data_IF_873375455416
#
_entry.id   IF_873375455416
#
_cell.length_a   1.000
_cell.length_b   1.000
_cell.length_c   1.000
_cell.angle_alpha   90.00
_cell.angle_beta   90.00
_cell.angle_gamma   90.00
#
_symmetry.space_group_name_H-M   'P 1'
#
loop_
_entity.id
_entity.type
_entity.pdbx_description
1 polymer ?
#
# COMPACT_ATOMS: atom_id res chain seq x y z
N UNK A 1 -6.91 -10.20 -55.77
CA UNK A 1 -7.75 -9.32 -54.99
C UNK A 1 -8.53 -10.35 -53.92
N UNK A 2 -9.11 -11.82 -54.16
CA UNK A 2 -9.56 -12.89 -53.39
C UNK A 2 -8.59 -13.04 -52.35
N UNK A 3 -7.66 -13.48 -52.53
CA UNK A 3 -6.52 -14.02 -52.20
C UNK A 3 -6.13 -13.06 -50.53
N UNK A 4 -6.06 -11.91 -51.05
CA UNK A 4 -5.45 -10.64 -50.69
C UNK A 4 -6.46 -10.56 -48.70
N UNK A 5 -7.91 -10.02 -49.24
CA UNK A 5 -9.57 -10.38 -48.48
C UNK A 5 -9.51 -11.90 -47.75
N UNK A 6 -9.11 -13.24 -47.87
CA UNK A 6 -9.12 -13.97 -47.22
C UNK A 6 -7.47 -14.06 -46.03
N UNK A 7 -6.44 -13.43 -46.53
CA UNK A 7 -5.22 -13.83 -46.06
C UNK A 7 -5.41 -12.52 -44.65
N UNK A 8 -5.98 -11.26 -44.42
CA UNK A 8 -6.36 -10.41 -44.06
C UNK A 8 -7.64 -11.04 -43.15
N UNK A 9 -8.57 -11.39 -43.91
CA UNK A 9 -9.78 -12.12 -42.48
C UNK A 9 -9.15 -13.33 -41.91
N UNK A 10 -8.22 -14.05 -42.14
CA UNK A 10 -7.62 -15.36 -41.22
C UNK A 10 -6.56 -14.41 -40.32
N UNK A 11 -5.94 -13.27 -40.62
CA UNK A 11 -5.07 -12.48 -39.58
C UNK A 11 -5.99 -11.96 -38.87
N UNK A 12 -6.79 -11.34 -39.09
CA UNK A 12 -8.01 -10.50 -38.32
C UNK A 12 -8.49 -11.65 -37.08
N UNK A 13 -8.65 -12.72 -37.42
CA UNK A 13 -9.86 -13.99 -36.88
C UNK A 13 -8.54 -14.37 -35.95
N UNK A 14 -7.55 -14.71 -36.02
CA UNK A 14 -6.41 -14.99 -35.58
C UNK A 14 -5.83 -13.84 -34.37
N UNK A 15 -5.99 -12.98 -34.87
CA UNK A 15 -5.85 -11.72 -33.65
C UNK A 15 -6.95 -11.66 -32.74
N UNK A 16 -8.11 -11.86 -33.17
CA UNK A 16 -9.38 -11.79 -32.42
C UNK A 16 -8.97 -12.91 -31.36
N UNK A 17 -8.85 -14.01 -32.13
CA UNK A 17 -8.37 -15.22 -30.98
C UNK A 17 -7.92 -15.32 -30.20
N UNK A 18 -6.69 -14.86 -29.91
CA UNK A 18 -5.74 -14.84 -29.32
C UNK A 18 -5.78 -13.66 -28.62
N UNK A 19 -6.39 -12.62 -28.55
CA UNK A 19 -6.94 -11.33 -27.62
C UNK A 19 -8.19 -12.39 -26.99
N UNK A 20 -8.76 -13.01 -26.95
CA UNK A 20 -10.01 -13.47 -26.49
C UNK A 20 -9.60 -14.66 -25.53
N UNK A 21 -8.96 -15.59 -25.75
CA UNK A 21 -8.32 -16.38 -25.36
C UNK A 21 -7.26 -15.85 -24.15
N UNK A 22 -6.66 -14.66 -24.46
CA UNK A 22 -5.85 -14.10 -22.95
C UNK A 22 -6.23 -13.05 -22.02
N UNK A 23 -7.55 -12.88 -22.49
CA UNK A 23 -8.62 -12.05 -21.84
C UNK A 23 -9.06 -13.17 -21.01
N UNK A 24 -9.76 -14.35 -21.48
CA UNK A 24 -10.28 -15.21 -20.38
C UNK A 24 -8.97 -16.07 -19.23
N UNK A 25 -7.88 -16.58 -19.94
CA UNK A 25 -7.23 -16.48 -18.81
C UNK A 25 -6.75 -15.41 -17.70
N UNK A 26 -5.98 -14.49 -18.14
CA UNK A 26 -6.37 -13.37 -17.06
C UNK A 26 -7.70 -13.18 -16.11
N UNK A 27 -9.08 -13.51 -16.92
CA UNK A 27 -10.15 -13.85 -15.66
C UNK A 27 -10.12 -15.09 -15.09
N UNK A 28 -9.80 -15.59 -15.45
CA UNK A 28 -9.89 -17.06 -14.62
C UNK A 28 -8.30 -16.88 -13.71
N UNK A 29 -7.37 -16.22 -14.12
CA UNK A 29 -6.11 -16.23 -13.18
C UNK A 29 -6.73 -15.28 -11.69
N UNK A 30 -7.20 -14.68 -11.96
CA UNK A 30 -8.46 -13.41 -10.91
C UNK A 30 -9.14 -14.15 -9.90
N UNK A 31 -10.06 -14.74 -10.43
CA UNK A 31 -11.14 -15.59 -9.95
C UNK A 31 -10.26 -16.70 -9.17
N UNK A 32 -8.90 -17.45 -9.59
CA UNK A 32 -8.61 -18.32 -8.75
C UNK A 32 -7.66 -17.67 -7.77
N UNK A 33 -6.83 -16.81 -7.87
CA UNK A 33 -6.31 -15.96 -6.95
C UNK A 33 -7.27 -15.43 -5.93
N UNK A 34 -8.69 -15.06 -5.40
CA UNK A 34 -9.22 -14.83 -4.96
C UNK A 34 -10.29 -15.84 -4.18
N UNK A 35 -10.14 -17.45 -4.73
CA UNK A 35 -10.93 -17.96 -4.72
C UNK A 35 -11.10 -18.12 -3.38
N UNK A 36 -9.86 -17.87 -2.12
CA UNK A 36 -9.61 -18.70 -0.63
C UNK A 36 -10.19 -17.65 0.36
N UNK A 37 -10.25 -16.18 -0.02
CA UNK A 37 -10.64 -15.30 0.98
C UNK A 37 -9.76 -14.79 2.12
N UNK A 38 -8.41 -15.20 1.75
CA UNK A 38 -7.52 -15.17 2.95
C UNK A 38 -8.19 -13.88 4.15
N UNK A 39 -8.48 -13.02 2.74
CA UNK A 39 -8.72 -11.15 3.70
C UNK A 39 -9.49 -11.29 4.05
N UNK A 40 -10.81 -11.94 3.53
CA UNK A 40 -11.96 -11.52 3.91
C UNK A 40 -12.51 -12.28 5.29
N UNK A 41 -11.43 -12.32 6.02
CA UNK A 41 -12.33 -12.91 7.62
C UNK A 41 -12.48 -11.79 8.10
N UNK A 42 -12.59 -10.68 8.41
CA UNK A 42 -13.07 -9.48 9.04
C UNK A 42 -14.38 -8.88 8.71
N UNK A 43 -14.46 -8.06 9.43
CA UNK A 43 -15.90 -7.76 9.37
C UNK A 43 -15.10 -6.14 8.58
N UNK A 44 -15.79 -5.55 7.44
CA UNK A 44 -15.28 -4.34 7.47
C UNK A 44 -16.39 -3.37 7.09
N UNK A 45 -16.36 -1.96 7.42
CA UNK A 45 -17.01 -1.07 7.10
C UNK A 45 -16.90 -0.17 5.93
N UNK A 46 -17.39 0.56 5.53
CA UNK A 46 -17.31 1.35 3.63
C UNK A 46 -17.41 2.79 4.17
N UNK A 47 -15.81 3.66 3.66
CA UNK A 47 -16.93 5.10 3.38
C UNK A 47 -16.53 5.28 2.06
N UNK A 48 -18.23 6.37 1.94
CA UNK A 48 -17.91 6.14 0.56
C UNK A 48 -17.35 8.06 0.17
N UNK A 49 -16.05 7.75 -0.47
CA UNK A 49 -15.15 8.72 -0.79
C UNK A 49 -15.40 9.19 -2.14
N UNK A 50 -15.13 10.34 -2.77
CA UNK A 50 -15.38 10.75 -4.05
C UNK A 50 -14.72 10.05 -5.09
N UNK A 51 -13.69 9.17 -4.87
CA UNK A 51 -13.16 8.55 -6.01
C UNK A 51 -13.65 7.43 -6.13
N UNK A 52 -14.43 6.29 -4.60
CA UNK A 52 -14.77 4.73 -4.66
C UNK A 52 -15.34 4.86 -3.04
N UNK A 53 -15.69 3.75 -2.85
CA UNK A 53 -15.27 3.03 -1.27
C UNK A 53 -14.06 3.14 -0.90
N UNK A 54 -14.33 3.25 0.42
CA UNK A 54 -12.89 2.59 0.74
C UNK A 54 -13.17 2.12 2.24
N UNK A 55 -12.65 0.35 2.23
CA UNK A 55 -12.57 -0.39 3.21
C UNK A 55 -11.98 -0.20 4.12
N UNK A 56 -12.67 -0.37 5.19
CA UNK A 56 -11.81 -0.07 6.73
C UNK A 56 -12.03 -1.37 8.02
N UNK A 57 -11.41 -1.58 8.70
CA UNK A 57 -11.74 -2.65 10.03
C UNK A 57 -11.73 -1.51 10.71
N UNK A 58 -12.97 -1.80 12.34
CA UNK A 58 -12.61 -1.21 13.31
C UNK A 58 -12.39 -2.10 14.03
N UNK A 59 -11.60 -1.82 14.64
CA UNK A 59 -11.78 -2.57 16.93
C UNK A 59 -11.27 -2.06 18.22
N UNK A 60 -12.00 -2.45 18.95
CA UNK A 60 -11.86 -1.75 20.33
C UNK A 60 -12.10 -0.62 20.87
N UNK A 61 -11.84 0.08 21.70
CA UNK A 61 -12.54 1.36 22.01
C UNK A 61 -11.58 2.27 23.35
N UNK A 62 -11.66 3.49 23.40
CA UNK A 62 -10.42 4.34 23.57
C UNK A 62 -10.00 5.55 22.59
N UNK A 63 -8.49 6.16 22.89
CA UNK A 63 -8.73 6.94 21.45
C UNK A 63 -8.14 6.38 20.23
N UNK A 64 -8.76 7.40 19.45
CA UNK A 64 -8.44 6.37 18.13
C UNK A 64 -6.93 6.44 17.74
N UNK A 65 -6.75 5.58 16.44
CA UNK A 65 -5.05 4.56 16.57
C UNK A 65 -5.80 4.14 14.42
N UNK A 66 -5.35 5.36 13.98
CA UNK A 66 -5.17 5.03 12.03
C UNK A 66 -4.11 4.49 12.02
N UNK A 67 -4.49 3.16 11.39
CA UNK A 67 -2.87 2.16 10.68
C UNK A 67 -3.38 2.10 9.37
N UNK A 68 -2.04 2.24 8.82
CA UNK A 68 -1.72 2.88 6.95
C UNK A 68 -0.90 1.88 7.02
N UNK A 69 -1.20 0.82 5.72
CA UNK A 69 -0.29 -0.30 5.30
C UNK A 69 0.50 0.68 3.86
N UNK A 70 1.51 -0.33 3.72
CA UNK A 70 2.44 -0.07 2.57
C UNK A 70 1.57 0.28 1.47
N UNK A 71 2.40 1.32 0.44
CA UNK A 71 1.59 1.93 -0.56
C UNK A 71 1.53 0.79 -1.76
N UNK A 72 1.18 -0.40 -1.94
CA UNK A 72 1.27 -1.19 -3.14
C UNK A 72 0.31 -1.91 -3.55
N UNK A 73 -0.08 -2.56 -4.87
CA UNK A 73 -1.12 -3.13 -4.80
C UNK A 73 -1.54 -4.65 -4.51
N UNK A 74 -0.58 -5.26 -3.53
CA UNK A 74 -0.62 -6.75 -3.14
C UNK A 74 -0.67 -6.23 -1.68
N UNK A 75 -0.65 -4.56 -0.93
CA UNK A 75 -0.82 -4.11 0.40
C UNK A 75 -2.37 -3.86 0.77
N UNK A 76 -2.86 -4.48 1.84
CA UNK A 76 -3.81 -4.39 2.92
C UNK A 76 -4.02 -3.77 4.03
N UNK A 77 -4.93 -3.61 4.35
CA UNK A 77 -4.93 -3.49 6.19
C UNK A 77 -4.84 -5.01 7.04
N UNK A 78 -4.62 -6.17 6.05
CA UNK A 78 -4.39 -7.18 6.74
C UNK A 78 -2.58 -7.17 7.04
N UNK A 79 -1.86 -6.23 6.69
CA UNK A 79 -0.78 -5.90 6.93
C UNK A 79 -0.74 -5.74 8.74
N UNK A 80 -1.84 -5.44 9.34
CA UNK A 80 -1.78 -5.28 10.33
C UNK A 80 -2.56 -6.34 11.60
N UNK A 81 -2.69 -7.36 10.75
CA UNK A 81 -3.85 -8.86 11.15
C UNK A 81 -3.16 -9.29 12.28
N UNK A 82 -2.29 -9.08 12.74
CA UNK A 82 -1.44 -9.85 14.38
C UNK A 82 -1.58 -8.85 15.31
N UNK A 83 -1.56 -7.66 14.94
CA UNK A 83 -1.80 -6.48 15.85
C UNK A 83 -2.77 -5.62 16.17
N UNK A 84 -3.69 -5.73 15.38
CA UNK A 84 -4.94 -5.34 15.56
C UNK A 84 -5.28 -5.00 17.02
N UNK A 85 -5.49 -6.96 17.33
CA UNK A 85 -6.36 -6.95 18.42
C UNK A 85 -5.17 -6.58 19.78
N UNK A 86 -3.98 -6.58 19.92
CA UNK A 86 -3.23 -6.25 20.72
C UNK A 86 -3.55 -4.41 20.73
N UNK A 87 -3.34 -3.84 19.73
CA UNK A 87 -3.98 -2.10 20.02
C UNK A 87 -4.92 -2.36 20.35
N UNK A 88 -6.53 -3.16 20.05
CA UNK A 88 -7.65 -2.77 20.27
C UNK A 88 -7.97 -2.63 21.85
N UNK A 89 -6.68 -3.13 22.45
CA UNK A 89 -7.24 -3.35 24.21
C UNK A 89 -7.24 -1.86 25.29
N UNK A 90 -6.41 -0.63 24.09
CA UNK A 90 -6.03 0.80 24.37
C UNK A 90 -6.88 1.45 23.53
N UNK A 91 -7.17 1.63 22.62
CA UNK A 91 -7.18 2.16 21.34
C UNK A 91 -8.34 1.58 20.70
N UNK A 92 -9.44 2.56 20.11
CA UNK A 92 -10.27 2.63 18.79
C UNK A 92 -9.51 2.34 17.37
N UNK A 93 -9.01 1.34 17.11
CA UNK A 93 -8.28 0.98 16.04
C UNK A 93 -8.84 1.19 14.69
N UNK A 94 -8.60 2.08 13.53
CA UNK A 94 -9.01 1.70 12.51
C UNK A 94 -8.23 1.37 11.29
N UNK A 95 -8.01 0.34 10.74
CA UNK A 95 -6.85 -0.51 9.75
C UNK A 95 -7.86 -0.19 8.47
N UNK A 96 -7.46 0.84 7.87
CA UNK A 96 -7.63 1.32 6.52
C UNK A 96 -7.37 1.11 5.15
N UNK A 97 -7.44 0.31 4.12
CA UNK A 97 -7.34 -0.68 2.93
C UNK A 97 -7.72 0.74 2.14
N UNK A 98 -5.97 1.57 1.50
CA UNK A 98 -6.20 2.94 0.95
C UNK A 98 -6.99 2.59 -0.39
N UNK A 99 -7.93 3.22 -1.31
CA UNK A 99 -8.11 3.83 -2.44
C UNK A 99 -7.21 2.83 -3.41
N UNK A 100 -7.45 1.84 -4.34
CA UNK A 100 -6.90 0.54 -5.42
C UNK A 100 -6.13 -0.82 -4.66
N UNK A 101 -6.39 -0.41 -2.97
CA UNK A 101 -5.60 -1.69 -2.47
C UNK A 101 -6.76 -2.33 -1.79
N UNK A 102 -6.52 -3.97 -1.16
CA UNK A 102 -7.41 -4.52 -0.75
C UNK A 102 -8.81 -4.54 -0.73
N UNK A 103 -9.61 -4.46 0.15
CA UNK A 103 -11.05 -4.32 -0.57
C UNK A 103 -12.30 -2.99 -0.77
N UNK A 104 -10.81 -1.91 -0.88
CA UNK A 104 -11.11 -0.48 -1.26
C UNK A 104 -11.19 -0.84 -2.64
N UNK A 105 -12.12 0.38 -3.52
CA UNK A 105 -12.49 0.02 -4.69
C UNK A 105 -10.93 0.70 -5.54
N UNK A 106 -11.11 0.32 -6.28
CA UNK A 106 -9.63 0.58 -7.90
C UNK A 106 -9.92 1.31 -8.73
N UNK A 107 -10.67 2.41 -8.92
CA UNK A 107 -10.89 3.27 -10.11
C UNK A 107 -9.77 3.05 -11.02
N UNK A 108 -10.28 3.37 -12.27
CA UNK A 108 -9.17 3.33 -13.50
C UNK A 108 -8.77 5.13 -13.31
N UNK A 109 -7.69 5.47 -12.88
CA UNK A 109 -7.12 6.72 -12.71
C UNK A 109 -5.53 6.88 -12.33
N UNK A 110 -5.06 7.76 -12.66
CA UNK A 110 -3.74 8.00 -12.00
C UNK A 110 -3.76 8.59 -10.82
N UNK A 111 -3.23 7.68 -10.02
CA UNK A 111 -3.21 8.20 -7.77
C UNK A 111 -1.86 8.46 -7.75
N UNK A 112 -2.32 9.34 -6.60
CA UNK A 112 -0.85 10.62 -6.27
C UNK A 112 -0.65 10.36 -5.10
N UNK A 113 0.29 10.86 -4.69
CA UNK A 113 0.35 11.30 -3.04
C UNK A 113 -0.85 12.43 -2.60
N UNK A 114 -0.87 13.48 -3.67
CA UNK A 114 -2.07 14.32 -2.81
C UNK A 114 -3.55 14.10 -2.99
N UNK A 115 -4.06 12.76 -3.61
CA UNK A 115 -4.99 12.38 -3.72
C UNK A 115 -4.92 11.59 -2.55
N UNK A 116 -3.61 10.65 -2.16
CA UNK A 116 -4.07 10.00 -0.73
C UNK A 116 -3.94 10.49 0.11
N UNK A 117 -2.96 12.09 -0.02
CA UNK A 117 -3.19 13.28 1.40
C UNK A 117 -4.94 13.79 1.48
N UNK A 118 -5.21 13.97 0.66
CA UNK A 118 -6.82 14.02 0.84
C UNK A 118 -7.51 13.12 1.36
N UNK A 119 -7.37 12.00 1.06
CA UNK A 119 -8.31 10.60 1.67
C UNK A 119 -7.94 10.50 3.03
N UNK A 120 -6.71 10.72 3.39
CA UNK A 120 -6.35 10.28 4.89
C UNK A 120 -7.00 11.50 5.63
N UNK A 121 -6.29 13.05 5.23
CA UNK A 121 -7.44 13.82 5.68
C UNK A 121 -8.92 13.74 6.08
N UNK A 122 -9.37 13.58 5.02
CA UNK A 122 -11.21 13.29 4.81
C UNK A 122 -11.71 12.13 5.69
N UNK A 123 -10.56 11.05 5.67
CA UNK A 123 -11.15 9.89 6.59
C UNK A 123 -10.97 10.17 7.96
N UNK A 124 -9.96 10.97 8.06
CA UNK A 124 -10.04 11.40 9.82
C UNK A 124 -11.30 12.66 10.02
N UNK A 125 -11.38 13.06 9.23
CA UNK A 125 -12.55 14.27 9.49
C UNK A 125 -14.00 13.74 9.69
N UNK A 126 -14.55 12.67 8.20
CA UNK A 126 -15.67 12.10 8.19
C UNK A 126 -16.16 10.70 9.00
N UNK A 127 -14.75 10.42 9.32
CA UNK A 127 -15.11 8.57 9.71
C UNK A 127 -14.82 8.40 11.51
N UNK A 128 -13.39 9.29 11.42
CA UNK A 128 -12.33 9.17 13.08
C UNK A 128 -13.86 10.26 14.29
N UNK A 129 -13.62 11.55 13.38
CA UNK A 129 -14.15 12.33 13.47
C UNK A 129 -13.58 13.24 15.08
N UNK A 130 -12.50 13.27 15.29
CA UNK A 130 -11.37 13.28 16.38
C UNK A 130 -9.89 13.52 16.07
N UNK A 131 -9.24 14.48 16.62
CA UNK A 131 -7.40 14.13 16.55
C UNK A 131 -6.84 12.84 16.82
N UNK A 132 -6.30 11.99 15.57
CA UNK A 132 -5.91 10.77 16.16
C UNK A 132 -4.47 10.41 16.37
N UNK A 133 -4.13 9.20 16.71
CA UNK A 133 -2.35 8.47 16.47
C UNK A 133 -2.51 7.95 15.45
N UNK A 134 -1.74 8.07 14.63
CA UNK A 134 -1.30 7.04 13.18
C UNK A 134 0.12 6.37 13.08
N UNK A 135 -0.23 5.64 12.51
CA UNK A 135 0.74 4.31 12.16
C UNK A 135 0.75 4.18 11.03
N UNK A 136 1.93 4.42 9.83
CA UNK A 136 1.90 4.22 8.93
C UNK A 136 3.28 3.44 8.05
N UNK A 137 2.93 2.78 7.36
CA UNK A 137 4.09 2.01 6.68
C UNK A 137 4.68 2.39 5.75
N UNK A 138 6.18 2.22 5.68
CA UNK A 138 6.88 2.21 3.93
C UNK A 138 6.56 3.38 2.73
N UNK A 139 5.98 2.72 1.84
CA UNK A 139 5.19 4.32 1.13
C UNK A 139 4.13 4.79 1.12
N UNK A 140 3.57 4.20 2.24
CA UNK A 140 2.37 5.30 3.22
C UNK A 140 3.33 6.67 4.04
N UNK A 141 4.43 6.58 4.34
CA UNK A 141 4.46 7.27 5.11
C UNK A 141 4.97 8.68 4.78
N UNK A 142 5.61 9.10 3.31
CA UNK A 142 5.53 10.52 2.87
C UNK A 142 3.90 11.03 2.63
N UNK A 143 3.17 10.05 2.46
CA UNK A 143 1.86 10.62 2.48
C UNK A 143 0.97 10.96 3.94
N UNK A 144 1.29 10.59 5.42
CA UNK A 144 1.08 10.65 6.34
C UNK A 144 2.35 12.20 6.46
N UNK A 145 3.09 12.20 6.35
CA UNK A 145 3.77 13.32 6.52
C UNK A 145 3.22 14.53 6.13
N UNK A 146 3.04 14.22 4.42
CA UNK A 146 2.11 15.79 3.67
C UNK A 146 0.80 15.58 4.33
N UNK A 147 -0.20 14.75 4.90
CA UNK A 147 -1.30 14.61 5.68
C UNK A 147 -1.49 15.48 6.63
N UNK A 148 -0.26 15.13 7.72
CA UNK A 148 -0.28 16.20 9.09
C UNK A 148 0.34 17.55 8.48
N UNK A 149 0.97 17.71 7.27
CA UNK A 149 1.86 19.09 7.25
C UNK A 149 0.32 19.99 6.59
N UNK A 150 -0.32 19.07 6.06
CA UNK A 150 -1.35 19.96 5.53
C UNK A 150 -2.47 20.50 6.60
N UNK A 151 -2.20 19.44 7.52
CA UNK A 151 -3.64 19.79 8.51
C UNK A 151 -3.26 19.37 9.92
N UNK A 152 -2.15 19.69 10.14
CA UNK A 152 -1.52 19.09 11.93
C UNK A 152 -2.85 19.05 13.22
N UNK A 153 -3.43 19.64 12.11
CA UNK A 153 -4.71 19.52 13.79
C UNK A 153 -5.31 18.36 14.25
N UNK A 154 -5.11 17.21 12.74
CA UNK A 154 -5.72 16.43 12.56
C UNK A 154 -5.66 15.03 13.36
N UNK A 155 -4.44 15.30 13.50
CA UNK A 155 -2.88 14.17 13.86
C UNK A 155 -2.45 14.19 15.31
N UNK A 156 -2.31 13.45 16.29
CA UNK A 156 -1.55 13.30 17.66
C UNK A 156 -0.23 13.29 17.46
N UNK A 157 0.09 12.07 17.59
CA UNK A 157 1.25 11.48 17.68
C UNK A 157 1.38 10.88 16.34
N UNK A 158 2.57 10.26 15.45
CA UNK A 158 2.85 10.04 14.41
C UNK A 158 4.02 8.87 14.54
N UNK A 159 3.61 7.53 14.07
CA UNK A 159 4.54 6.72 14.10
C UNK A 159 4.96 6.11 12.65
N UNK A 160 5.79 6.02 11.85
CA UNK A 160 6.72 5.70 10.96
C UNK A 160 7.43 4.23 10.49
N UNK A 161 7.00 3.49 10.17
CA UNK A 161 7.36 2.16 10.47
C UNK A 161 8.18 2.29 8.98
N UNK A 162 9.34 2.11 9.15
CA UNK A 162 10.29 1.60 8.11
C UNK A 162 10.19 2.73 7.18
N UNK A 163 10.38 3.74 7.36
CA UNK A 163 9.51 4.68 6.37
C UNK A 163 10.47 4.66 4.82
N UNK A 164 10.81 4.99 3.55
CA UNK A 164 10.81 5.36 2.28
C UNK A 164 12.29 6.53 2.59
N UNK A 165 13.70 6.46 2.13
CA UNK A 165 14.56 7.42 2.43
C UNK A 165 13.92 8.97 1.39
N UNK A 166 14.22 9.44 1.84
CA UNK A 166 14.05 11.55 1.62
C UNK A 166 14.51 11.04 0.01
N UNK A 167 15.44 10.67 -0.93
CA UNK A 167 15.94 10.26 -2.01
C UNK A 167 14.87 9.64 -2.93
N UNK A 168 13.98 8.27 -1.98
CA UNK A 168 13.27 7.95 -2.94
C UNK A 168 11.63 8.38 -2.64
N UNK A 169 11.52 9.20 -1.63
CA UNK A 169 10.31 9.76 -1.85
C UNK A 169 10.10 10.96 -2.78
N UNK A 170 11.69 11.78 -2.84
CA UNK A 170 11.63 12.56 -4.06
C UNK A 170 11.75 11.96 -5.81
N UNK A 171 12.06 11.11 -5.89
CA UNK A 171 11.97 10.14 -7.20
C UNK A 171 10.52 10.37 -8.18
N UNK A 172 10.50 11.52 -9.12
CA UNK A 172 9.56 11.77 -9.54
C UNK A 172 9.23 11.12 -11.02
N UNK A 173 8.21 11.15 -11.49
CA UNK A 173 8.48 10.46 -12.80
C UNK A 173 9.44 10.96 -14.06
N UNK A 174 9.98 9.78 -14.52
CA UNK A 174 11.30 10.09 -15.44
C UNK A 174 10.54 10.14 -17.27
N UNK A 175 11.33 10.35 -18.04
CA UNK A 175 10.99 10.26 -19.52
C UNK A 175 10.44 9.07 -20.42
N UNK A 176 10.82 7.90 -20.02
CA UNK A 176 9.90 6.18 -19.92
C UNK A 176 8.27 6.24 -19.32
N UNK A 177 8.39 7.02 -18.30
CA UNK A 177 7.04 6.97 -17.59
C UNK A 177 5.71 6.89 -18.50
N UNK A 178 5.78 7.48 -18.85
CA UNK A 178 5.06 7.80 -19.93
C UNK A 178 4.67 6.87 -21.01
N UNK A 179 5.34 6.19 -21.61
CA UNK A 179 5.62 4.84 -22.37
C UNK A 179 5.22 4.01 -21.65
N UNK A 180 5.99 4.02 -20.49
CA UNK A 180 5.88 2.40 -19.31
C UNK A 180 3.90 2.45 -19.00
N UNK A 181 3.65 3.65 -18.84
CA UNK A 181 2.15 3.42 -18.30
C UNK A 181 1.03 3.40 -19.74
N UNK A 182 1.11 3.85 -20.80
CA UNK A 182 0.61 3.66 -22.02
C UNK A 182 0.75 2.27 -22.40
N UNK A 183 1.45 1.52 -22.26
CA UNK A 183 1.96 0.33 -22.53
C UNK A 183 1.28 -0.58 -21.26
N UNK A 184 1.19 -0.65 -20.41
CA UNK A 184 0.44 -1.44 -18.87
C UNK A 184 -0.66 -0.95 -18.64
N UNK A 185 -1.25 0.17 -19.57
CA UNK A 185 -2.77 0.73 -19.59
C UNK A 185 -3.37 -0.42 -20.54
N UNK A 186 -2.65 -0.38 -22.20
CA UNK A 186 -3.35 -1.30 -22.73
C UNK A 186 -3.75 -2.75 -22.42
N UNK A 187 -5.39 -2.72 -22.52
CA UNK A 187 -6.14 -3.98 -22.39
C UNK A 187 -5.63 -5.04 -22.85
N UNK A 188 -5.56 -6.42 -22.13
CA UNK A 188 -5.02 -7.57 -22.08
C UNK A 188 -3.59 -7.80 -21.99
N UNK A 189 -2.44 -7.13 -22.45
CA UNK A 189 -1.15 -6.84 -22.66
C UNK A 189 -0.81 -6.47 -21.29
N UNK A 190 -1.49 -5.26 -21.06
CA UNK A 190 -0.95 -4.74 -19.54
C UNK A 190 -1.83 -5.17 -18.42
N UNK A 191 -2.85 -5.95 -18.42
CA UNK A 191 -3.09 -7.09 -17.53
C UNK A 191 -2.36 -8.17 -17.83
N UNK A 192 -1.89 -8.88 -18.86
CA UNK A 192 -1.07 -9.90 -18.67
C UNK A 192 0.62 -10.16 -17.88
N UNK A 193 0.71 -8.87 -18.15
CA UNK A 193 2.06 -8.26 -17.80
C UNK A 193 2.10 -8.28 -16.26
N UNK A 194 0.62 -7.62 -15.84
CA UNK A 194 0.31 -7.46 -13.98
C UNK A 194 0.13 -8.63 -13.46
N UNK A 195 -0.38 -10.02 -14.46
CA UNK A 195 -0.64 -11.02 -13.81
C UNK A 195 0.78 -12.14 -13.92
N UNK A 196 1.69 -11.70 -14.55
CA UNK A 196 2.55 -12.27 -14.56
C UNK A 196 4.05 -11.74 -13.40
N UNK A 197 4.10 -10.05 -13.01
CA UNK A 197 4.61 -9.50 -11.94
C UNK A 197 3.73 -10.06 -10.38
N UNK A 198 3.07 -10.18 -10.67
CA UNK A 198 2.09 -10.66 -9.03
C UNK A 198 2.05 -12.90 -9.30
N UNK A 199 2.22 -13.24 -9.51
CA UNK A 199 2.56 -14.52 -9.27
C UNK A 199 2.35 -14.55 -8.51
N UNK A 200 2.42 -15.83 -7.50
CA UNK A 200 2.97 -16.45 -6.59
C UNK A 200 4.18 -16.57 -6.24
N UNK A 201 5.10 -17.34 -7.20
CA UNK A 201 6.45 -16.91 -7.65
C UNK A 201 7.07 -15.41 -7.27
N UNK A 202 6.79 -14.95 -8.35
CA UNK A 202 7.29 -13.89 -8.36
C UNK A 202 6.93 -13.00 -7.25
N UNK A 203 5.98 -12.69 -6.50
CA UNK A 203 5.52 -11.98 -5.58
C UNK A 203 6.33 -12.35 -4.42
N UNK A 204 6.50 -13.19 -3.81
CA UNK A 204 7.38 -14.28 -2.86
C UNK A 204 8.94 -13.94 -2.97
N UNK A 205 9.37 -13.65 -4.36
CA UNK A 205 10.84 -13.05 -4.87
C UNK A 205 10.86 -11.45 -4.45
N UNK A 206 9.89 -10.84 -5.08
CA UNK A 206 9.70 -8.94 -4.69
C UNK A 206 9.17 -9.45 -2.78
N UNK A 207 8.96 -10.20 -2.45
CA UNK A 207 8.66 -9.96 -0.86
C UNK A 207 9.82 -10.24 0.06
N UNK A 208 10.68 -11.56 -0.57
CA UNK A 208 11.58 -12.24 0.27
C UNK A 208 12.79 -10.81 0.60
N UNK A 209 12.71 -9.82 0.01
CA UNK A 209 13.69 -8.85 0.42
C UNK A 209 13.53 -8.19 1.81
N UNK A 210 12.12 -7.92 1.94
CA UNK A 210 11.57 -7.29 3.64
C UNK A 210 11.98 -8.22 4.44
N UNK A 211 11.86 -9.21 4.28
CA UNK A 211 12.16 -10.18 5.37
C UNK A 211 13.72 -10.72 6.08
N UNK A 212 13.99 -11.19 7.12
CA UNK A 212 15.02 -11.48 7.28
C UNK A 212 15.21 -13.02 6.69
N UNK A 213 16.33 -13.62 5.96
CA UNK A 213 16.68 -14.67 5.39
C UNK A 213 15.28 -14.83 4.30
N UNK A 214 14.90 -14.09 3.99
CA UNK A 214 13.34 -14.68 2.95
C UNK A 214 12.71 -15.01 2.92
N UNK A 215 12.21 -14.89 4.55
CA UNK A 215 11.03 -15.97 5.43
C UNK A 215 9.81 -15.71 6.01
N UNK A 216 9.07 -15.27 4.68
CA UNK A 216 7.97 -15.16 4.67
C UNK A 216 6.58 -15.65 4.92
N UNK A 217 6.02 -15.37 6.04
CA UNK A 217 4.63 -15.88 6.36
C UNK A 217 3.98 -16.45 5.67
N UNK A 218 3.43 -18.03 5.29
CA UNK A 218 2.66 -18.33 4.18
C UNK A 218 1.48 -17.75 4.28
N UNK A 219 0.64 -17.24 5.33
CA UNK A 219 -0.51 -16.57 5.39
C UNK A 219 -0.33 -15.39 4.75
N UNK A 220 0.75 -14.69 5.27
CA UNK A 220 0.79 -13.42 4.80
C UNK A 220 1.27 -13.14 3.21
N UNK A 221 1.90 -14.45 2.45
CA UNK A 221 2.15 -14.28 0.92
C UNK A 221 0.92 -14.75 0.60
N UNK A 222 -0.73 -15.30 0.87
CA UNK A 222 -0.88 -15.74 0.97
C UNK A 222 -2.24 -14.56 0.33
N UNK A 223 -2.08 -13.24 1.16
CA UNK A 223 -2.94 -12.35 1.24
C UNK A 223 -2.87 -11.70 0.71
N UNK A 224 -1.31 -11.19 0.56
CA UNK A 224 -1.05 -10.06 -0.36
C UNK A 224 -1.09 -10.70 -1.88
N UNK A 225 -0.88 -11.70 -2.40
CA UNK A 225 -1.51 -12.50 -3.77
C UNK A 225 -3.04 -12.30 -3.78
N UNK A 226 -3.42 -12.46 -3.02
CA UNK A 226 -4.96 -12.34 -2.86
C UNK A 226 -5.28 -11.22 -3.37
N UNK A 227 -4.54 -10.28 -2.57
CA UNK A 227 -4.81 -8.46 -2.60
C UNK A 227 -4.70 -7.90 -4.16
N UNK A 228 -3.47 -8.59 -4.62
CA UNK A 228 -3.03 -8.29 -5.63
C UNK A 228 -4.18 -8.73 -7.16
N UNK A 229 -4.97 -9.55 -7.01
CA UNK A 229 -6.02 -9.87 -7.55
C UNK A 229 -7.30 -9.84 -7.18
N UNK A 230 -7.73 -9.15 -5.84
CA UNK A 230 -8.66 -8.05 -5.97
C UNK A 230 -9.22 -7.04 -6.74
N UNK A 231 -10.51 -6.92 -7.04
CA UNK A 231 -10.85 -5.77 -8.68
C UNK A 231 -10.37 -6.42 -9.61
N UNK A 232 -10.20 -7.39 -10.18
CA UNK A 232 -10.08 -7.77 -11.80
C UNK A 232 -8.67 -7.37 -12.22
N UNK A 233 -9.26 -6.88 -13.22
CA UNK A 233 -7.77 -6.49 -14.28
C UNK A 233 -7.71 -4.98 -13.69
N UNK A 234 -8.64 -4.37 -12.98
CA UNK A 234 -8.33 -2.77 -12.02
C UNK A 234 -7.32 -2.73 -11.00
N UNK A 235 -7.32 -3.82 -10.22
CA UNK A 235 -6.11 -4.18 -9.55
C UNK A 235 -4.78 -3.50 -9.62
N UNK A 236 -4.27 -3.34 -11.52
CA UNK A 236 -3.24 -3.12 -12.02
C UNK A 236 -2.70 -1.37 -12.04
N UNK A 237 -4.01 -0.39 -11.53
CA UNK A 237 -3.89 0.79 -12.28
C UNK A 237 -3.41 1.48 -10.79
N UNK A 238 -2.95 1.21 -9.62
CA UNK A 238 -2.61 1.82 -8.51
C UNK A 238 -0.46 1.11 -9.39
N UNK A 239 -0.95 -0.15 -9.59
CA UNK A 239 0.72 -0.38 -10.01
C UNK A 239 1.66 0.23 -10.68
N UNK A 240 0.62 0.68 -11.80
CA UNK A 240 1.17 1.70 -13.04
C UNK A 240 1.09 3.21 -12.59
N UNK A 241 0.75 3.53 -11.46
CA UNK A 241 0.88 5.20 -10.80
C UNK A 241 1.90 4.92 -10.10
N UNK A 242 2.49 3.64 -9.21
CA UNK A 242 3.85 3.31 -8.53
C UNK A 242 4.48 3.22 -9.27
N UNK A 243 4.77 2.33 -10.56
CA UNK A 243 5.92 1.93 -11.20
C UNK A 243 6.48 3.60 -11.94
N UNK A 244 5.33 4.22 -12.04
CA UNK A 244 5.64 5.81 -12.59
C UNK A 244 6.08 6.90 -11.85
N UNK A 245 6.28 6.94 -10.21
CA UNK A 245 6.53 7.37 -9.53
C UNK A 245 5.03 8.66 -9.35
N UNK A 246 4.14 8.76 -9.72
CA UNK A 246 3.07 9.49 -9.45
C UNK A 246 2.81 9.75 -8.12
N UNK A 247 3.02 8.37 -6.75
CA UNK A 247 2.61 8.40 -5.73
C UNK A 247 3.76 8.73 -4.92
N UNK A 248 4.78 9.95 -5.21
CA UNK A 248 5.90 10.03 -4.53
C UNK A 248 5.95 11.58 -4.39
N UNK A 249 6.60 12.26 -3.36
CA UNK A 249 6.48 13.72 -2.91
C UNK A 249 7.92 13.56 -2.45
N UNK A 250 8.39 15.38 -2.60
CA UNK A 250 9.47 15.78 -1.84
C UNK A 250 8.70 15.96 -0.22
N UNK A 251 9.18 15.23 0.79
CA UNK A 251 8.75 15.43 2.43
C UNK A 251 9.62 16.55 2.95
N UNK A 252 10.89 16.63 2.54
CA UNK A 252 11.82 17.35 3.64
C UNK A 252 11.52 18.36 4.28
N UNK A 253 10.99 19.72 3.55
CA UNK A 253 9.96 20.85 4.25
C UNK A 253 9.32 20.38 5.45
N UNK A 254 8.24 19.71 4.79
CA UNK A 254 6.77 19.06 5.13
C UNK A 254 7.33 18.71 6.34
N UNK A 255 8.58 17.74 6.67
CA UNK A 255 9.17 17.16 7.84
C UNK A 255 9.89 18.04 8.90
N UNK A 256 10.32 18.73 8.24
CA UNK A 256 11.11 20.08 9.00
C UNK A 256 10.16 20.96 9.72
N UNK A 257 9.19 21.28 9.22
CA UNK A 257 8.21 22.17 9.77
C UNK A 257 7.21 21.28 10.47
N UNK A 258 6.99 20.04 10.92
CA UNK A 258 6.05 19.17 11.46
C UNK A 258 6.43 19.41 13.31
N UNK A 259 5.49 20.31 13.97
CA UNK A 259 5.67 20.01 15.42
C UNK A 259 5.06 18.92 15.60
N UNK A 260 4.31 17.89 15.20
CA UNK A 260 3.64 17.08 15.94
C UNK A 260 4.94 15.91 16.81
N UNK A 261 4.72 15.29 17.67
CA UNK A 261 5.70 14.23 17.79
C UNK A 261 5.69 12.99 16.85
N UNK A 262 6.94 12.91 15.97
CA UNK A 262 7.06 11.80 15.29
C UNK A 262 8.22 11.12 15.77
N UNK A 263 7.81 9.56 15.71
CA UNK A 263 8.87 8.37 16.11
C UNK A 263 8.29 7.58 15.01
N UNK A 264 9.77 7.17 14.68
CA UNK A 264 10.32 5.79 13.84
C UNK A 264 10.58 4.25 14.66
N UNK A 265 9.54 3.42 14.42
CA UNK A 265 9.92 2.05 14.32
C UNK A 265 10.47 1.39 12.90
N UNK A 266 11.86 1.00 13.22
CA UNK A 266 12.60 0.29 12.15
C UNK A 266 13.03 -0.98 12.09
N UNK A 267 13.05 -2.34 12.01
CA UNK A 267 13.61 -3.62 11.97
C UNK A 267 15.34 -2.99 11.94
N UNK A 268 16.06 -3.80 13.10
CA UNK A 268 17.62 -3.99 13.09
C UNK A 268 18.39 -4.26 11.70
N UNK A 269 17.67 -5.51 10.99
CA UNK A 269 17.87 -5.82 9.51
C UNK A 269 17.74 -5.07 8.64
N UNK A 270 17.18 -4.06 8.36
CA UNK A 270 16.79 -3.03 7.22
C UNK A 270 18.08 -2.01 7.12
N UNK A 271 17.97 -1.55 6.48
CA UNK A 271 18.94 0.15 5.91
C UNK A 271 18.49 1.06 7.24
N UNK A 272 18.82 1.36 7.95
CA UNK A 272 18.75 2.33 8.83
C UNK A 272 19.85 3.77 8.35
N UNK A 273 20.49 3.72 7.18
CA UNK A 273 20.50 5.12 6.93
C UNK A 273 19.64 6.19 6.98
N UNK A 274 18.32 5.82 6.31
CA UNK A 274 17.05 6.39 5.94
C UNK A 274 16.95 6.89 7.92
N UNK A 275 17.36 6.77 8.93
CA UNK A 275 17.08 7.49 10.28
C UNK A 275 17.52 8.33 10.30
N UNK A 276 19.01 7.86 10.24
CA UNK A 276 19.67 9.39 10.29
C UNK A 276 19.45 10.51 9.21
N UNK A 277 18.90 10.33 7.99
CA UNK A 277 18.62 10.88 6.64
C UNK A 277 17.03 12.22 7.77
N UNK A 278 16.48 11.44 7.97
CA UNK A 278 14.78 11.44 9.02
C UNK A 278 15.20 12.72 10.34
N UNK A 279 16.20 12.13 11.20
CA UNK A 279 16.71 12.67 12.32
C UNK A 279 17.58 14.12 11.78
N UNK A 280 18.52 13.81 10.81
CA UNK A 280 19.27 15.18 10.47
C UNK A 280 18.11 16.44 9.77
N UNK A 281 16.91 15.80 8.86
CA UNK A 281 15.97 16.80 9.16
C UNK A 281 14.89 17.67 10.24
N UNK A 282 15.02 16.86 10.68
CA UNK A 282 13.80 16.75 11.74
C UNK A 282 14.57 16.17 13.66
N UNK A 283 15.47 16.66 13.74
CA UNK A 283 16.13 16.28 15.48
C UNK A 283 15.08 15.89 16.63
N UNK A 284 13.95 16.31 16.32
CA UNK A 284 13.15 15.86 17.01
C UNK A 284 12.53 14.27 17.49
N UNK A 285 12.67 14.23 15.88
CA UNK A 285 12.56 12.38 16.04
C UNK A 285 13.38 11.28 16.98
N UNK A 286 12.26 10.43 17.86
CA UNK A 286 12.82 9.41 18.39
C UNK A 286 12.74 8.25 17.51
N UNK A 287 13.43 7.09 17.37
CA UNK A 287 13.56 5.84 16.88
C UNK A 287 13.61 5.09 18.08
N UNK A 288 13.28 3.58 17.59
CA UNK A 288 13.84 2.24 18.52
C UNK A 288 13.57 1.18 16.66
N UNK A 289 14.73 0.42 17.25
CA UNK A 289 14.82 -0.75 16.29
C UNK A 289 14.52 -2.07 16.60
N UNK A 290 13.89 -2.79 16.44
CA UNK A 290 13.28 -4.19 16.91
C UNK A 290 14.39 -4.86 15.99
N UNK A 291 15.12 -6.08 17.11
CA UNK A 291 15.57 -7.30 17.21
C UNK A 291 14.56 -8.13 16.17
N UNK A 292 15.48 -8.88 14.95
CA UNK A 292 15.27 -10.02 14.00
C UNK A 292 13.79 -9.64 13.47
N UNK A 293 14.03 -8.46 12.99
CA UNK A 293 13.02 -7.87 12.04
C UNK A 293 13.55 -7.42 10.89
N UNK A 294 13.38 -7.05 9.59
CA UNK A 294 13.86 -6.43 8.85
C UNK A 294 12.68 -5.15 8.47
N UNK A 295 11.76 -4.93 7.33
CA UNK A 295 11.00 -4.18 6.47
C UNK A 295 9.75 -4.19 7.40
N UNK A 296 9.37 -4.69 7.87
CA UNK A 296 7.90 -5.24 8.16
C UNK A 296 8.29 -5.77 9.56
N UNK A 297 8.00 -4.84 10.58
CA UNK A 297 8.60 -5.69 12.33
C UNK A 297 6.88 -5.85 12.95
N UNK A 298 6.09 -5.35 12.15
CA UNK A 298 4.40 -5.61 12.51
C UNK A 298 4.25 -6.89 12.04
N UNK A 299 4.73 -7.49 11.58
CA UNK A 299 4.74 -8.85 11.09
C UNK A 299 5.60 -9.61 11.38
N UNK A 300 6.68 -9.50 11.54
CA UNK A 300 8.06 -9.92 11.96
C UNK A 300 8.01 -10.15 13.50
N UNK A 301 7.83 -9.58 13.76
CA UNK A 301 7.50 -9.45 15.53
C UNK A 301 6.93 -8.56 15.88
N UNK A 302 5.13 -8.89 15.83
CA UNK A 302 3.65 -8.49 16.39
C UNK A 302 3.68 -8.11 17.93
N UNK A 303 4.39 -8.92 18.80
CA UNK A 303 4.40 -8.61 19.85
C UNK A 303 5.23 -7.49 20.47
N UNK A 304 6.41 -7.58 20.28
CA UNK A 304 7.57 -6.38 20.23
C UNK A 304 7.56 -5.13 19.69
N UNK A 305 6.62 -4.95 18.29
CA UNK A 305 6.67 -4.09 17.65
C UNK A 305 5.25 -3.16 18.55
N UNK A 306 4.32 -4.15 18.81
CA UNK A 306 2.98 -3.58 19.55
C UNK A 306 3.43 -2.98 20.98
N UNK A 307 4.56 -3.54 21.54
CA UNK A 307 5.02 -3.01 23.23
C UNK A 307 5.44 -1.73 22.65
N UNK A 308 6.85 -1.51 21.85
CA UNK A 308 7.59 -0.48 21.49
C UNK A 308 6.48 0.62 21.18
N UNK A 309 5.38 0.73 20.15
CA UNK A 309 4.09 1.34 19.52
C UNK A 309 3.59 1.83 21.02
N UNK A 310 3.14 0.85 21.73
CA UNK A 310 2.66 1.40 23.20
C UNK A 310 3.03 3.03 23.64
N UNK A 311 4.03 2.21 24.20
CA UNK A 311 5.44 3.20 24.53
C UNK A 311 5.44 4.62 23.69
N UNK A 312 5.72 4.47 23.00
CA UNK A 312 5.10 6.21 22.02
C UNK A 312 3.63 6.34 22.39
N UNK A 313 2.63 6.02 22.15
CA UNK A 313 1.22 5.94 22.26
C UNK A 313 0.87 6.80 23.29
N UNK A 314 1.27 6.41 24.54
CA UNK A 314 1.04 6.19 25.79
C UNK A 314 1.93 7.77 26.42
#
# INVERSE_FOLDING_TARGET
LGDVYKRQGLAVGMGTAVITTTHLINSIIFKLSTANNYTGKRIRSNYQWKFGNIAYITAGSGSPLLLIHDLNSYSSSYEWEQTINSFAKNHKVYAIDLLGCGHSDKPNLTYTTFMYTQLINDFVLNVIRSKTDVVATAGSTPIVIMAAFNNHALFNKIILVSPLSVEDALKGPDNLSGIRRHILNVPVIGTSVYNILFNRPSLRKLLSKNFIDGRIPADYINACHENAHLGDASAKYLFISTECNFTTVTISKALSELDNCIYMINGMHNNNDVIDEYIHINPAIENVMIQDAKKLPQVEQPAEFVRQAEIFLN
#
